data_IF_051137472141
#
_entry.id   IF_051137472141
#
_cell.length_a   1.000
_cell.length_b   1.000
_cell.length_c   1.000
_cell.angle_alpha   90.00
_cell.angle_beta   90.00
_cell.angle_gamma   90.00
#
_symmetry.space_group_name_H-M   'P 1'
#
loop_
_entity.id
_entity.type
_entity.pdbx_description
1 polymer ?
#
# COMPACT_ATOMS: atom_id res chain seq x y z
N UNK A 1 -24.81 32.29 -5.26
CA UNK A 1 -24.87 30.26 -4.88
C UNK A 1 -24.62 29.74 -6.00
N UNK A 2 -23.35 28.65 -5.61
CA UNK A 2 -22.72 27.84 -7.02
C UNK A 2 -21.91 26.70 -6.13
N UNK A 3 -23.42 25.61 -5.85
CA UNK A 3 -23.39 24.40 -5.19
C UNK A 3 -22.65 23.87 -6.10
N UNK A 4 -21.33 23.16 -6.12
CA UNK A 4 -20.65 22.64 -7.10
C UNK A 4 -21.16 21.02 -6.44
N UNK A 5 -22.04 20.45 -7.32
CA UNK A 5 -22.37 19.01 -7.17
C UNK A 5 -20.68 18.45 -7.19
N UNK A 6 -20.25 17.80 -6.34
CA UNK A 6 -19.23 17.25 -6.19
C UNK A 6 -19.49 15.75 -6.92
N UNK A 7 -19.29 15.22 -7.55
CA UNK A 7 -19.68 14.01 -8.27
C UNK A 7 -18.98 13.19 -7.53
N UNK A 8 -19.10 12.33 -6.46
CA UNK A 8 -18.26 11.71 -5.77
C UNK A 8 -17.87 10.22 -7.17
N UNK A 9 -16.57 10.85 -7.46
CA UNK A 9 -15.77 9.67 -8.01
C UNK A 9 -15.40 8.40 -7.13
N UNK A 10 -16.10 7.06 -7.79
CA UNK A 10 -15.89 5.88 -7.15
C UNK A 10 -14.50 5.50 -6.64
N UNK A 11 -13.74 5.89 -5.75
CA UNK A 11 -12.33 6.35 -5.90
C UNK A 11 -12.11 4.48 -4.60
N UNK A 12 -12.66 3.78 -5.65
CA UNK A 12 -12.50 2.07 -4.93
C UNK A 12 -11.88 1.30 -5.47
N UNK A 13 -10.49 0.85 -5.34
CA UNK A 13 -9.24 -0.04 -5.39
C UNK A 13 -10.11 -1.30 -4.61
N UNK A 14 -9.62 -2.50 -5.03
CA UNK A 14 -9.41 -3.68 -4.75
C UNK A 14 -8.54 -4.36 -3.68
N UNK A 15 -9.04 -5.48 -3.03
CA UNK A 15 -7.81 -6.34 -2.18
C UNK A 15 -7.87 -7.75 -2.99
N UNK A 16 -6.89 -8.24 -2.78
CA UNK A 16 -6.93 -9.52 -3.14
C UNK A 16 -7.33 -10.69 -2.09
N UNK A 17 -7.38 -10.20 -1.03
CA UNK A 17 -8.04 -10.76 0.37
C UNK A 17 -9.56 -10.82 -0.18
N UNK A 18 -10.18 -11.94 0.23
CA UNK A 18 -11.55 -12.67 0.51
C UNK A 18 -11.94 -12.06 1.63
N UNK A 19 -12.61 -11.15 1.97
CA UNK A 19 -13.04 -10.06 3.19
C UNK A 19 -13.88 -10.50 4.31
N UNK A 20 -14.97 -11.58 2.86
CA UNK A 20 -15.84 -12.47 3.27
C UNK A 20 -15.73 -13.42 3.88
N UNK A 21 -14.84 -14.27 3.45
CA UNK A 21 -13.85 -15.58 4.11
C UNK A 21 -13.55 -15.34 4.99
N UNK A 22 -12.52 -14.34 5.40
CA UNK A 22 -11.47 -13.59 6.39
C UNK A 22 -12.87 -13.34 7.67
N UNK A 23 -13.69 -12.63 7.98
CA UNK A 23 -14.64 -12.25 8.60
C UNK A 23 -15.13 -13.51 8.88
N UNK A 24 -15.70 -14.46 8.51
CA UNK A 24 -16.09 -15.97 8.74
C UNK A 24 -14.72 -16.87 9.64
N UNK A 25 -14.05 -16.48 9.23
CA UNK A 25 -12.26 -17.37 9.93
C UNK A 25 -12.33 -17.15 11.15
N UNK A 26 -12.39 -15.23 11.05
CA UNK A 26 -11.86 -14.39 12.05
C UNK A 26 -13.38 -14.50 13.67
N UNK A 27 -14.56 -15.17 13.21
CA UNK A 27 -15.28 -14.90 14.02
C UNK A 27 -15.01 -15.98 15.89
N UNK A 28 -14.05 -16.78 15.37
CA UNK A 28 -13.31 -17.48 17.08
C UNK A 28 -12.63 -16.18 17.46
N UNK A 29 -11.94 -15.23 17.09
CA UNK A 29 -10.37 -14.62 17.04
C UNK A 29 -11.17 -14.13 18.67
N UNK A 30 -10.01 -14.26 19.57
CA UNK A 30 -10.08 -13.10 21.08
C UNK A 30 -10.16 -11.99 21.21
N UNK A 31 -9.25 -11.26 20.50
CA UNK A 31 -8.84 -9.93 20.17
C UNK A 31 -9.90 -9.54 18.96
N UNK A 32 -11.19 -8.84 19.75
CA UNK A 32 -12.08 -8.59 18.87
C UNK A 32 -11.88 -6.82 18.28
N UNK A 33 -11.25 -6.52 18.89
CA UNK A 33 -10.91 -4.63 18.19
C UNK A 33 -9.82 -4.89 17.20
N UNK A 34 -8.82 -6.06 17.59
CA UNK A 34 -7.69 -6.09 16.10
C UNK A 34 -8.57 -6.56 14.93
N UNK A 35 -10.03 -7.42 15.20
CA UNK A 35 -10.53 -8.03 13.93
C UNK A 35 -11.22 -7.46 13.19
N UNK A 36 -11.92 -6.05 14.00
CA UNK A 36 -12.98 -4.73 13.62
C UNK A 36 -11.91 -3.97 13.00
N UNK A 37 -11.16 -4.05 13.35
CA UNK A 37 -9.79 -2.53 12.72
C UNK A 37 -9.16 -3.06 11.56
N UNK A 38 -8.78 -5.01 11.47
CA UNK A 38 -8.70 -5.24 9.79
C UNK A 38 -9.56 -4.98 9.24
N UNK A 39 -10.96 -5.76 9.40
CA UNK A 39 -12.27 -5.89 8.46
C UNK A 39 -12.45 -4.67 8.02
N UNK A 40 -12.21 -3.40 9.06
CA UNK A 40 -12.87 -2.21 8.43
C UNK A 40 -12.04 -1.72 7.29
N UNK A 41 -10.55 -1.80 8.10
CA UNK A 41 -9.36 -1.53 7.13
C UNK A 41 -9.19 -1.80 5.50
N UNK A 42 -9.84 -3.20 5.40
CA UNK A 42 -9.96 -4.15 3.98
C UNK A 42 -10.58 -3.48 3.52
N UNK A 43 -11.86 -3.36 4.02
CA UNK A 43 -13.16 -2.48 3.17
C UNK A 43 -13.15 -1.64 3.00
N UNK A 44 -12.74 -0.32 3.44
CA UNK A 44 -13.14 1.06 3.32
C UNK A 44 -11.33 2.00 3.45
N UNK A 45 -10.56 1.28 3.66
CA UNK A 45 -8.92 1.31 3.37
C UNK A 45 -8.93 1.84 5.05
N UNK A 46 -7.03 1.89 5.26
CA UNK A 46 -6.39 2.24 6.71
C UNK A 46 -6.15 3.63 6.05
N UNK A 47 -6.16 3.91 7.57
CA UNK A 47 -5.25 5.29 7.91
C UNK A 47 -3.92 5.33 7.72
N UNK A 48 -3.72 6.30 7.01
CA UNK A 48 -1.76 6.50 6.84
C UNK A 48 -1.25 7.33 7.48
N UNK A 49 -1.58 7.67 8.56
CA UNK A 49 -1.37 8.52 9.29
C UNK A 49 -0.69 9.81 9.15
N UNK A 50 -1.15 10.45 8.03
CA UNK A 50 -0.82 11.51 7.18
C UNK A 50 -1.37 12.78 8.41
N UNK A 51 -0.77 13.39 9.59
CA UNK A 51 -1.70 14.63 10.11
C UNK A 51 -1.35 15.98 9.23
N UNK A 52 -0.90 16.15 8.66
CA UNK A 52 -0.14 17.17 7.71
C UNK A 52 -0.61 17.27 6.76
N UNK A 53 -1.82 17.28 6.10
CA UNK A 53 -1.83 17.18 4.25
C UNK A 53 -1.46 18.49 3.72
N UNK A 54 -0.60 17.75 2.46
CA UNK A 54 -0.08 19.11 1.78
C UNK A 54 -1.48 19.72 0.90
N UNK A 55 -0.66 20.97 1.23
CA UNK A 55 -1.80 21.67 0.85
C UNK A 55 -1.75 22.57 -0.94
N UNK A 56 -0.51 22.51 -1.26
CA UNK A 56 -0.12 22.50 -2.64
C UNK A 56 -0.03 21.48 -3.58
N UNK A 57 -0.31 21.31 -4.75
CA UNK A 57 0.05 20.21 -5.61
C UNK A 57 1.58 20.36 -6.26
N UNK A 58 2.22 19.13 -6.49
CA UNK A 58 3.14 18.65 -6.43
C UNK A 58 2.83 17.92 -7.61
N UNK A 59 4.08 17.88 -9.18
CA UNK A 59 4.37 16.75 -9.89
C UNK A 59 5.87 16.32 -9.61
N UNK A 60 5.96 15.28 -9.21
CA UNK A 60 7.76 15.05 -9.76
C UNK A 60 7.77 13.62 -10.58
N UNK A 61 8.78 13.82 -11.64
CA UNK A 61 9.26 13.36 -12.43
C UNK A 61 9.78 11.89 -12.61
N UNK A 62 8.69 10.90 -13.01
CA UNK A 62 9.63 9.51 -13.27
C UNK A 62 11.55 9.61 -12.71
N UNK A 63 11.67 8.15 -12.20
CA UNK A 63 12.83 7.77 -12.15
C UNK A 63 13.23 7.55 -13.32
N UNK A 64 15.23 7.53 -13.62
CA UNK A 64 15.66 7.13 -14.46
C UNK A 64 15.65 5.86 -15.01
N UNK A 65 14.70 4.88 -14.20
CA UNK A 65 14.44 3.53 -14.94
C UNK A 65 13.76 3.29 -15.13
N UNK A 66 12.42 3.68 -14.95
CA UNK A 66 11.19 3.63 -15.48
C UNK A 66 11.21 4.39 -16.67
N UNK A 67 11.80 5.73 -17.41
CA UNK A 67 11.99 6.67 -18.03
C UNK A 67 12.72 5.81 -19.91
N UNK A 68 13.34 5.02 -18.86
CA UNK A 68 14.08 3.48 -20.21
C UNK A 68 13.77 2.75 -20.36
N UNK A 69 12.44 2.43 -19.82
CA UNK A 69 11.74 1.26 -20.61
C UNK A 69 10.49 1.13 -20.37
N UNK A 70 9.89 2.06 -20.68
CA UNK A 70 8.65 2.87 -20.63
C UNK A 70 7.34 1.61 -20.91
N UNK A 71 7.77 0.95 -21.98
CA UNK A 71 7.25 -0.87 -22.25
C UNK A 71 6.61 -1.73 -21.30
N UNK A 72 7.47 -1.81 -20.18
CA UNK A 72 7.40 -2.03 -19.16
C UNK A 72 6.81 -1.54 -17.90
N UNK A 73 6.54 -0.46 -17.63
CA UNK A 73 6.18 0.22 -16.92
C UNK A 73 4.27 0.50 -17.64
N UNK A 74 4.25 0.46 -18.78
CA UNK A 74 3.02 0.80 -19.52
C UNK A 74 2.32 -0.70 -19.03
N UNK A 75 2.92 -1.96 -19.41
CA UNK A 75 2.75 -3.23 -18.95
C UNK A 75 2.03 -3.55 -17.98
N UNK A 76 2.98 -3.22 -16.86
CA UNK A 76 2.72 -3.29 -15.13
C UNK A 76 1.89 -2.21 -14.55
N UNK A 77 1.30 -1.08 -15.28
CA UNK A 77 0.71 -0.37 -14.41
C UNK A 77 -0.40 -0.71 -15.20
N UNK A 78 -0.66 -1.66 -16.36
CA UNK A 78 -2.22 -2.43 -16.79
C UNK A 78 -2.95 -3.20 -15.84
N UNK A 79 -1.62 -3.96 -15.64
CA UNK A 79 -1.72 -5.42 -14.85
C UNK A 79 -2.18 -4.95 -13.39
N UNK A 80 -1.99 -3.91 -12.79
CA UNK A 80 -2.09 -3.42 -11.23
C UNK A 80 -3.47 -2.67 -11.78
N UNK A 81 -3.88 -2.35 -12.89
CA UNK A 81 -5.37 -2.12 -13.08
C UNK A 81 -6.47 -2.81 -13.11
N UNK A 82 -5.68 -3.94 -13.96
CA UNK A 82 -6.77 -5.29 -14.38
C UNK A 82 -7.05 -5.98 -13.39
N UNK A 83 -6.26 -5.68 -11.76
CA UNK A 83 -6.52 -6.36 -10.58
C UNK A 83 -7.37 -5.93 -9.78
N UNK A 84 -7.88 -4.42 -10.18
CA UNK A 84 -8.41 -3.83 -9.61
C UNK A 84 -7.38 -2.58 -8.11
N UNK A 85 -5.89 -2.58 -8.71
CA UNK A 85 -5.31 -2.30 -6.98
C UNK A 85 -5.17 -1.18 -7.33
N UNK A 86 -5.18 -0.07 -9.07
CA UNK A 86 -4.95 1.09 -9.07
C UNK A 86 -6.86 1.73 -9.21
N UNK A 87 -6.34 3.08 -9.38
CA UNK A 87 -7.62 3.55 -9.85
C UNK A 87 -7.82 4.45 -10.62
N UNK A 88 -8.21 4.90 -12.02
CA UNK A 88 -7.33 5.31 -12.76
C UNK A 88 -7.39 5.25 -14.42
N UNK A 89 -6.57 5.27 -15.19
CA UNK A 89 -5.91 6.34 -15.49
C UNK A 89 -6.61 7.64 -15.28
N UNK A 90 -6.53 8.72 -15.04
CA UNK A 90 -7.39 10.09 -15.14
C UNK A 90 -6.28 10.90 -16.39
N UNK A 91 -7.06 11.35 -17.53
CA UNK A 91 -6.55 12.41 -18.19
C UNK A 91 -5.88 13.87 -17.66
N UNK A 92 -6.87 14.35 -16.37
CA UNK A 92 -6.22 15.09 -15.51
C UNK A 92 -6.71 15.05 -14.25
N UNK A 93 -6.01 15.41 -12.87
CA UNK A 93 -5.38 15.00 -11.75
C UNK A 93 -7.25 15.28 -11.41
N UNK A 94 -7.74 14.39 -10.31
CA UNK A 94 -8.95 14.50 -9.98
C UNK A 94 -9.13 15.21 -9.13
N UNK A 95 -8.48 15.70 -8.33
CA UNK A 95 -8.34 16.75 -6.92
C UNK A 95 -7.97 18.00 -7.36
N UNK A 96 -7.57 19.31 -6.84
CA UNK A 96 -7.30 20.48 -6.90
C UNK A 96 -6.26 20.50 -6.33
N UNK A 97 -5.58 19.82 -5.27
CA UNK A 97 -4.58 19.48 -4.35
C UNK A 97 -4.11 17.81 -4.39
N UNK A 98 -3.21 17.31 -5.02
CA UNK A 98 -2.68 16.39 -5.60
C UNK A 98 -1.10 15.93 -5.48
N UNK A 99 -0.86 14.59 -5.02
CA UNK A 99 0.86 14.32 -5.30
C UNK A 99 0.97 13.09 -6.09
N UNK A 100 1.76 13.79 -7.41
CA UNK A 100 2.39 12.72 -8.25
C UNK A 100 3.70 12.80 -8.21
N UNK A 101 3.81 11.29 -7.25
CA UNK A 101 5.22 10.66 -6.84
C UNK A 101 6.18 9.89 -8.25
N UNK A 102 7.20 10.12 -8.24
CA UNK A 102 7.66 9.04 -8.92
C UNK A 102 7.63 7.42 -9.09
N UNK A 103 7.51 7.19 -10.30
CA UNK A 103 7.69 5.85 -10.32
C UNK A 103 8.95 5.53 -10.95
N UNK A 104 9.40 4.38 -10.39
CA UNK A 104 10.79 3.50 -10.98
C UNK A 104 10.76 2.24 -11.46
N UNK A 105 11.40 1.62 -12.28
CA UNK A 105 11.20 0.16 -12.15
C UNK A 105 12.54 -0.16 -11.29
N UNK A 106 12.54 -1.80 -10.67
CA UNK A 106 13.24 -2.72 -9.53
C UNK A 106 13.23 -3.92 -10.74
N UNK A 107 14.49 -4.90 -10.72
CA UNK A 107 14.26 -5.99 -11.19
C UNK A 107 15.23 -6.98 -9.76
N UNK A 108 14.07 -8.00 -9.65
CA UNK A 108 14.13 -9.09 -8.85
C UNK A 108 15.52 -9.60 -8.94
N UNK A 109 16.67 -9.83 -8.24
CA UNK A 109 17.58 -10.16 -8.29
C UNK A 109 17.25 -11.73 -8.32
N UNK A 110 16.70 -12.79 -8.07
CA UNK A 110 16.58 -14.08 -8.27
C UNK A 110 15.37 -14.18 -9.72
N UNK A 111 14.67 -13.65 -9.62
CA UNK A 111 13.50 -13.96 -10.34
C UNK A 111 13.52 -13.25 -12.24
N UNK A 112 14.57 -11.99 -11.40
CA UNK A 112 14.68 -11.15 -13.09
C UNK A 112 13.11 -10.73 -13.13
N UNK A 113 12.23 -10.67 -12.33
CA UNK A 113 10.82 -9.86 -12.37
C UNK A 113 11.05 -8.68 -12.33
N UNK A 114 10.47 -7.68 -13.36
CA UNK A 114 10.47 -6.19 -12.97
C UNK A 114 9.04 -6.03 -12.22
N UNK A 115 9.48 -4.85 -11.31
CA UNK A 115 8.26 -4.09 -10.59
C UNK A 115 8.62 -3.07 -10.55
N UNK A 116 6.93 -2.11 -10.67
CA UNK A 116 7.30 -0.35 -10.06
C UNK A 116 7.18 -0.64 -8.58
N UNK A 117 7.96 0.87 -8.14
CA UNK A 117 8.19 1.06 -7.19
C UNK A 117 8.17 2.75 -7.41
N UNK A 118 7.40 3.61 -5.71
CA UNK A 118 6.78 4.06 -6.43
C UNK A 118 7.82 5.41 -4.51
N UNK A 119 8.62 6.08 -5.40
CA UNK A 119 9.27 7.00 -4.70
C UNK A 119 8.40 7.65 -3.80
N UNK A 120 8.17 7.45 -2.63
CA UNK A 120 7.14 8.33 -1.34
C UNK A 120 7.93 9.28 -0.34
N UNK A 121 9.34 9.13 -0.67
CA UNK A 121 10.48 9.79 -0.27
C UNK A 121 10.52 11.02 -1.12
N UNK A 122 9.94 11.14 -2.29
CA UNK A 122 10.37 12.86 -2.83
C UNK A 122 9.45 13.48 -2.94
N UNK A 123 9.87 14.97 -3.23
CA UNK A 123 10.99 15.39 -3.97
C UNK A 123 11.74 15.42 -2.35
N UNK A 124 13.33 14.85 -2.78
CA UNK A 124 14.47 14.94 -1.91
C UNK A 124 15.15 16.07 -1.39
N UNK A 125 14.89 16.67 0.02
CA UNK A 125 15.78 18.01 0.13
C UNK A 125 14.61 19.27 0.15
N UNK A 126 13.45 18.93 -0.29
CA UNK A 126 12.55 20.26 -0.40
C UNK A 126 11.84 20.74 0.63
N UNK A 127 11.94 21.73 1.09
CA UNK A 127 11.96 22.01 2.34
C UNK A 127 10.65 23.05 2.68
N UNK A 128 10.12 22.96 0.88
CA UNK A 128 8.61 23.98 0.68
C UNK A 128 7.72 22.46 0.72
N UNK A 129 8.24 21.39 0.33
CA UNK A 129 7.56 20.24 -0.41
C UNK A 129 8.01 18.74 0.46
N UNK A 130 7.79 18.55 2.04
CA UNK A 130 7.67 17.70 2.53
C UNK A 130 7.48 16.15 1.98
N UNK A 131 7.84 15.41 1.87
CA UNK A 131 8.16 13.88 1.34
C UNK A 131 7.02 13.38 2.01
N UNK A 132 5.96 12.46 1.00
CA UNK A 132 4.50 11.96 1.80
C UNK A 132 5.19 10.96 3.11
N UNK A 133 6.88 9.99 2.57
CA UNK A 133 6.93 9.38 3.93
C UNK A 133 7.28 10.40 5.77
N UNK A 134 7.90 11.47 5.41
CA UNK A 134 8.36 12.35 6.50
C UNK A 134 7.11 13.29 7.05
N UNK A 135 5.73 13.31 6.79
CA UNK A 135 4.51 13.13 7.10
C UNK A 135 3.86 12.36 8.11
N UNK A 136 4.61 11.11 7.89
CA UNK A 136 4.05 10.12 9.11
C UNK A 136 4.90 10.31 10.58
N UNK A 137 4.23 10.10 11.56
CA UNK A 137 4.59 10.09 12.74
C UNK A 137 5.25 8.79 12.89
N UNK A 138 6.86 8.36 13.34
CA UNK A 138 7.15 7.13 13.38
C UNK A 138 7.15 6.23 14.42
N UNK A 139 6.93 7.73 15.70
CA UNK A 139 6.52 7.03 17.08
C UNK A 139 5.55 6.45 17.17
N UNK A 140 4.33 6.94 16.83
CA UNK A 140 2.71 6.32 16.03
C UNK A 140 2.88 5.02 15.27
N UNK A 141 3.23 5.36 14.50
CA UNK A 141 3.50 4.33 13.33
C UNK A 141 4.73 3.40 13.59
N UNK A 142 5.48 2.97 14.47
CA UNK A 142 6.41 1.83 14.70
C UNK A 142 6.12 0.51 14.10
N UNK A 143 7.13 -0.08 13.21
CA UNK A 143 6.60 -1.20 12.77
C UNK A 143 7.64 -2.79 13.78
N UNK A 144 7.47 -3.17 14.21
CA UNK A 144 7.65 -4.36 14.88
C UNK A 144 7.96 -5.68 14.38
N UNK A 145 8.84 -6.17 13.80
CA UNK A 145 9.37 -7.32 12.69
C UNK A 145 9.29 -8.58 13.85
N UNK A 146 8.69 -9.50 13.47
CA UNK A 146 8.80 -11.01 13.84
C UNK A 146 10.36 -11.29 13.34
N UNK A 147 10.93 -11.87 14.57
CA UNK A 147 12.34 -12.35 14.14
C UNK A 147 11.93 -14.25 13.90
N UNK A 148 13.03 -14.30 12.97
CA UNK A 148 13.24 -16.29 13.09
C UNK A 148 13.74 -16.54 14.31
N UNK A 149 14.04 -15.93 15.72
CA UNK A 149 14.35 -16.46 16.52
C UNK A 149 13.30 -16.92 17.24
N UNK A 150 11.83 -15.56 17.25
CA UNK A 150 11.02 -15.75 17.73
C UNK A 150 10.17 -16.70 17.27
N UNK A 151 10.01 -16.97 16.13
CA UNK A 151 9.17 -18.55 15.39
C UNK A 151 9.65 -19.61 15.67
N UNK A 152 11.17 -20.09 15.97
CA UNK A 152 11.77 -21.09 16.11
C UNK A 152 11.12 -21.20 18.09
N UNK A 153 11.19 -20.19 18.89
CA UNK A 153 10.97 -20.63 20.09
C UNK A 153 9.26 -20.71 20.13
N UNK A 154 8.93 -20.07 19.46
CA UNK A 154 7.34 -20.40 19.64
C UNK A 154 7.06 -22.11 19.15
N UNK A 155 8.10 -22.27 18.03
CA UNK A 155 7.98 -24.18 17.64
C UNK A 155 8.30 -24.76 18.83
N UNK A 156 9.65 -24.77 19.41
CA UNK A 156 10.40 -25.01 20.36
C UNK A 156 9.02 -25.29 21.70
N UNK A 157 8.21 -23.84 21.65
CA UNK A 157 6.75 -24.14 22.85
C UNK A 157 6.13 -24.95 22.88
N UNK A 158 5.50 -25.27 21.48
CA UNK A 158 4.89 -26.17 21.07
C UNK A 158 5.36 -27.49 21.36
N UNK A 159 6.52 -27.86 21.32
CA UNK A 159 7.36 -29.17 21.74
C UNK A 159 7.29 -30.20 19.93
N UNK A 160 7.37 -31.23 20.72
CA UNK A 160 7.28 -32.45 19.76
C UNK A 160 5.97 -32.83 19.04
N UNK A 161 6.09 -33.24 17.81
CA UNK A 161 4.40 -33.57 17.52
C UNK A 161 3.71 -32.53 17.06
N UNK A 162 4.25 -31.14 16.98
CA UNK A 162 3.08 -30.04 16.75
C UNK A 162 2.47 -30.14 15.42
N UNK A 163 1.83 -29.83 15.17
CA UNK A 163 1.36 -29.42 13.46
C UNK A 163 1.81 -28.30 13.03
N UNK A 164 2.05 -28.21 11.99
CA UNK A 164 2.62 -26.49 11.63
C UNK A 164 2.23 -26.03 9.87
N UNK A 165 1.78 -25.23 9.69
CA UNK A 165 1.35 -24.82 8.35
C UNK A 165 2.05 -23.30 8.11
N UNK A 166 2.37 -23.24 6.91
CA UNK A 166 3.03 -22.12 6.24
C UNK A 166 2.20 -21.48 5.46
N UNK A 167 1.68 -19.79 5.55
CA UNK A 167 0.95 -19.37 4.63
C UNK A 167 1.86 -18.01 3.98
N UNK A 168 1.59 -17.95 2.71
CA UNK A 168 2.23 -16.94 1.92
C UNK A 168 0.99 -15.72 1.73
N UNK A 169 0.91 -14.86 1.67
CA UNK A 169 -0.39 -13.77 0.84
C UNK A 169 0.68 -13.39 -0.54
N UNK A 170 -0.13 -13.68 -1.67
CA UNK A 170 0.63 -12.96 -2.32
C UNK A 170 -0.11 -11.63 -2.50
N UNK A 171 0.50 -10.55 -3.32
CA UNK A 171 0.29 -8.98 -3.12
C UNK A 171 -0.64 -8.58 -2.15
N UNK A 172 0.02 -8.66 -1.08
CA UNK A 172 -0.46 -8.27 0.19
C UNK A 172 -0.91 -6.94 0.57
N UNK A 173 -0.09 -6.21 -0.22
CA UNK A 173 0.21 -4.41 0.30
C UNK A 173 -0.38 -3.64 -1.17
#
# INVERSE_FOLDING_TARGET
MITSCSTSIPLVATTPIDICRLEQELVGHPDKELTSFLLSGLREGFDTGISNIPNKPLECPNLRSARRDPRNVTRLVAEELNNGFLIGPYNSPPFINYRINPIGLVESTYSKKKRIIVDLSAPHNDKDHPSINSLIDTDSYSLSYVTVDNAIKSIQQLGKDAWMNKTDIQDAF
#
